data_IF_336656350962
#
_entry.id   IF_336656350962
#
_cell.length_a   1.000
_cell.length_b   1.000
_cell.length_c   1.000
_cell.angle_alpha   90.00
_cell.angle_beta   90.00
_cell.angle_gamma   90.00
#
_symmetry.space_group_name_H-M   'P 1'
#
loop_
_entity.id
_entity.type
_entity.pdbx_description
1 polymer ?
#
# COMPACT_ATOMS: atom_id res chain seq x y z
N UNK A 1 12.79 1.67 30.02
CA UNK A 1 13.23 0.21 29.56
C UNK A 1 12.57 -0.50 30.71
N UNK A 2 12.08 -1.73 30.37
CA UNK A 2 11.49 -2.50 31.49
C UNK A 2 12.16 -2.58 32.83
N UNK A 3 11.74 -2.51 33.94
CA UNK A 3 12.07 -2.85 35.23
C UNK A 3 13.26 -4.32 34.94
N UNK A 4 13.72 -4.69 35.76
CA UNK A 4 14.70 -5.83 35.79
C UNK A 4 13.96 -7.35 36.16
N UNK A 5 13.81 -7.94 35.40
CA UNK A 5 13.64 -9.54 35.37
C UNK A 5 12.12 -8.62 34.54
N UNK A 6 11.71 -7.77 34.06
CA UNK A 6 10.15 -7.76 32.97
C UNK A 6 10.46 -7.60 31.75
N UNK A 7 9.55 -8.23 31.26
CA UNK A 7 9.73 -8.43 29.30
C UNK A 7 8.51 -7.39 29.11
N UNK A 8 8.86 -6.97 27.78
CA UNK A 8 7.84 -6.21 27.00
C UNK A 8 7.51 -7.17 25.77
N UNK A 9 6.13 -7.42 25.52
CA UNK A 9 5.83 -7.96 24.67
C UNK A 9 5.38 -7.04 23.35
N UNK A 10 5.62 -7.29 22.22
CA UNK A 10 5.13 -6.36 21.08
C UNK A 10 3.31 -6.75 20.52
N UNK A 11 2.63 -5.95 20.33
CA UNK A 11 1.48 -6.07 20.60
C UNK A 11 0.61 -6.57 18.79
N UNK A 12 1.44 -5.20 18.16
CA UNK A 12 0.96 -4.79 16.94
C UNK A 12 1.14 -4.89 16.29
N UNK A 13 1.21 -6.70 16.24
CA UNK A 13 1.63 -7.56 14.96
C UNK A 13 0.88 -7.48 13.96
N UNK A 14 -0.81 -6.58 13.64
CA UNK A 14 -1.16 -6.46 12.22
C UNK A 14 0.03 -5.39 11.41
N UNK A 15 0.80 -4.44 12.02
CA UNK A 15 1.42 -3.47 11.28
C UNK A 15 2.86 -4.61 10.84
N UNK A 16 3.22 -5.61 11.21
CA UNK A 16 4.50 -6.23 10.27
C UNK A 16 4.32 -6.48 9.25
N UNK A 17 3.11 -6.76 8.58
CA UNK A 17 2.34 -6.71 7.22
C UNK A 17 2.59 -5.76 5.89
N UNK A 18 3.72 -6.22 4.86
CA UNK A 18 3.65 -4.87 4.25
C UNK A 18 2.30 -4.59 3.43
N UNK A 19 2.47 -3.74 3.06
CA UNK A 19 1.17 -3.72 1.99
C UNK A 19 1.54 -3.96 0.85
N UNK A 20 0.29 -4.75 0.33
CA UNK A 20 0.84 -4.55 -1.02
C UNK A 20 1.11 -3.78 -2.29
N UNK A 21 0.86 -2.42 -2.37
CA UNK A 21 0.82 -1.39 -3.19
C UNK A 21 1.78 -0.15 -2.65
N UNK A 22 2.61 0.64 -2.91
CA UNK A 22 3.17 1.46 -2.78
C UNK A 22 2.96 2.77 -4.19
N UNK A 23 2.75 4.13 -4.01
CA UNK A 23 2.86 5.35 -5.39
C UNK A 23 3.79 5.57 -5.02
N UNK A 24 4.35 6.22 -6.06
CA UNK A 24 5.50 6.37 -6.31
C UNK A 24 4.87 7.88 -6.94
N UNK A 25 5.33 9.22 -6.94
CA UNK A 25 4.95 10.93 -7.39
C UNK A 25 5.87 11.13 -7.29
N UNK A 26 6.02 12.24 -8.86
CA UNK A 26 7.10 13.55 -8.31
C UNK A 26 6.12 14.41 -9.29
N UNK A 27 6.92 15.83 -9.21
CA UNK A 27 6.39 16.65 -10.34
C UNK A 27 7.63 17.78 -10.89
N UNK A 28 7.22 18.13 -12.16
CA UNK A 28 7.91 18.96 -12.57
C UNK A 28 7.44 20.23 -12.38
N UNK A 29 7.90 21.66 -12.08
CA UNK A 29 7.69 22.64 -12.19
C UNK A 29 8.10 23.89 -13.02
N UNK A 30 7.67 24.99 -13.53
CA UNK A 30 7.74 25.85 -14.18
C UNK A 30 8.19 26.74 -13.63
N UNK A 31 9.52 28.14 -13.71
CA UNK A 31 9.48 29.09 -13.08
C UNK A 31 9.22 30.12 -13.88
N UNK A 32 8.01 30.38 -13.31
CA UNK A 32 6.84 31.94 -14.02
C UNK A 32 8.12 33.20 -13.38
N UNK A 33 8.40 34.16 -14.06
CA UNK A 33 8.67 35.78 -13.55
C UNK A 33 7.61 35.92 -13.18
N UNK A 34 7.74 37.20 -11.82
CA UNK A 34 6.94 37.72 -11.03
C UNK A 34 7.17 39.04 -10.40
N UNK A 35 6.41 40.01 -10.48
CA UNK A 35 7.21 41.51 -9.96
C UNK A 35 6.66 41.74 -8.69
N UNK A 36 5.81 40.38 -7.69
CA UNK A 36 5.06 40.88 -6.78
C UNK A 36 6.21 41.09 -5.59
N UNK A 37 5.79 42.39 -4.92
CA UNK A 37 6.49 42.85 -3.64
C UNK A 37 5.45 41.84 -2.20
N UNK A 38 6.48 41.28 -1.39
CA UNK A 38 6.35 40.77 -0.15
C UNK A 38 6.92 41.66 0.88
N UNK A 39 5.88 42.45 1.32
CA UNK A 39 6.12 43.63 2.00
C UNK A 39 7.01 45.15 1.43
N UNK A 40 7.89 46.02 2.38
CA UNK A 40 8.62 46.81 1.37
C UNK A 40 10.01 46.67 1.16
N UNK A 41 10.32 45.52 1.27
CA UNK A 41 12.05 45.17 1.16
C UNK A 41 12.30 44.01 0.46
N UNK A 42 11.09 43.27 0.17
CA UNK A 42 11.31 42.11 -0.70
C UNK A 42 10.64 42.13 -1.92
N UNK A 43 10.79 41.74 -3.12
CA UNK A 43 10.55 41.14 -4.16
C UNK A 43 10.72 39.93 -4.55
N UNK A 44 9.09 39.42 -4.46
CA UNK A 44 9.40 37.57 -5.73
C UNK A 44 9.49 38.26 -6.76
N UNK A 45 10.82 37.69 -7.35
CA UNK A 45 11.27 37.47 -9.06
C UNK A 45 10.60 36.28 -9.45
N UNK A 46 10.35 34.82 -9.01
CA UNK A 46 9.84 33.52 -9.66
C UNK A 46 8.97 33.10 -8.63
N UNK A 47 8.19 32.37 -8.96
CA UNK A 47 7.21 31.65 -8.84
C UNK A 47 7.01 29.73 -9.53
N UNK A 48 7.10 29.23 -8.46
CA UNK A 48 7.23 27.92 -9.24
C UNK A 48 5.88 27.44 -9.62
N UNK A 49 5.08 26.95 -10.39
CA UNK A 49 4.28 26.54 -10.78
C UNK A 49 4.32 25.14 -11.32
N UNK A 50 3.24 23.71 -10.78
CA UNK A 50 3.52 22.68 -11.12
C UNK A 50 3.13 22.65 -12.39
N UNK A 51 4.07 22.14 -13.50
CA UNK A 51 3.74 22.05 -15.02
C UNK A 51 3.19 20.36 -15.51
N UNK A 52 3.96 19.89 -15.03
CA UNK A 52 3.42 18.38 -14.79
C UNK A 52 3.93 17.53 -13.30
N UNK A 53 3.48 15.95 -13.99
CA UNK A 53 3.71 15.10 -12.92
C UNK A 53 3.84 13.99 -13.51
N UNK A 54 4.78 12.97 -12.70
CA UNK A 54 4.51 11.90 -12.87
C UNK A 54 3.64 10.75 -11.83
N UNK A 55 3.61 9.56 -12.19
CA UNK A 55 3.57 8.44 -10.66
C UNK A 55 3.68 7.21 -11.30
N UNK A 56 3.91 6.17 -9.98
CA UNK A 56 4.33 4.63 -10.78
C UNK A 56 2.94 4.44 -9.36
N UNK A 57 2.31 2.94 -9.82
CA UNK A 57 1.68 2.37 -8.67
C UNK A 57 2.70 0.92 -8.69
N UNK A 58 3.22 0.57 -7.84
CA UNK A 58 4.33 -0.42 -7.49
C UNK A 58 3.71 -1.69 -6.41
N UNK A 59 2.96 -2.62 -7.71
CA UNK A 59 2.49 -3.99 -6.68
C UNK A 59 3.61 -4.73 -6.27
N UNK A 60 3.29 -5.34 -5.26
CA UNK A 60 4.61 -6.17 -4.37
C UNK A 60 4.07 -7.53 -5.55
N UNK A 61 5.42 -8.28 -5.16
CA UNK A 61 6.07 -9.00 -6.30
C UNK A 61 5.39 -10.76 -6.26
N UNK A 62 4.27 -11.08 -5.10
CA UNK A 62 3.53 -11.88 -4.87
C UNK A 62 1.69 -11.44 -5.43
N UNK A 63 1.54 -9.88 -5.71
CA UNK A 63 0.25 -9.52 -6.87
C UNK A 63 0.19 -10.23 -7.70
N UNK A 64 -1.09 -10.84 -7.97
CA UNK A 64 -1.12 -11.68 -9.26
C UNK A 64 -1.53 -10.53 -10.30
N UNK A 65 -0.85 -10.34 -11.67
CA UNK A 65 -0.77 -9.69 -13.00
C UNK A 65 -2.02 -9.31 -13.36
N UNK A 66 -2.91 -10.76 -13.51
CA UNK A 66 -4.36 -10.91 -13.61
C UNK A 66 -5.35 -9.96 -13.05
N UNK A 67 -5.06 -9.65 -11.82
CA UNK A 67 -5.76 -8.86 -10.69
C UNK A 67 -5.17 -7.65 -10.96
N UNK A 68 -4.20 -7.52 -11.29
CA UNK A 68 -3.87 -5.92 -11.59
C UNK A 68 -5.02 -5.66 -12.77
N UNK A 69 -4.57 -6.17 -13.93
CA UNK A 69 -5.37 -6.01 -15.56
C UNK A 69 -6.82 -5.85 -15.11
N UNK A 70 -7.43 -7.02 -14.51
CA UNK A 70 -8.97 -7.19 -13.73
C UNK A 70 -9.40 -5.54 -13.30
N UNK A 71 -8.74 -5.31 -12.36
CA UNK A 71 -9.02 -4.07 -11.46
C UNK A 71 -8.58 -2.81 -11.98
N UNK A 72 -7.94 -2.22 -13.07
CA UNK A 72 -7.25 -1.51 -14.69
C UNK A 72 -6.24 -0.42 -13.45
N UNK A 73 -5.40 -1.45 -12.49
CA UNK A 73 -4.22 -0.90 -11.96
C UNK A 73 -3.38 -0.28 -12.62
N UNK A 74 -2.43 0.65 -13.51
CA UNK A 74 -1.65 0.84 -13.88
C UNK A 74 -0.35 0.19 -13.79
N UNK A 75 0.14 -0.39 -14.67
CA UNK A 75 1.60 -1.55 -14.00
C UNK A 75 2.49 -0.16 -14.73
N UNK A 76 2.48 0.53 -15.45
CA UNK A 76 3.54 1.49 -16.08
C UNK A 76 3.49 3.08 -15.00
N UNK A 77 4.29 3.98 -15.57
CA UNK A 77 4.50 5.48 -15.20
C UNK A 77 2.79 6.10 -15.51
N UNK A 78 2.32 6.38 -15.08
CA UNK A 78 1.43 7.58 -15.58
C UNK A 78 2.34 8.76 -15.36
N UNK A 79 2.35 10.04 -16.86
CA UNK A 79 2.95 10.79 -17.26
C UNK A 79 1.56 11.82 -17.50
N UNK A 80 1.83 12.65 -16.55
CA UNK A 80 0.47 14.00 -17.02
C UNK A 80 1.51 15.03 -17.73
N UNK A 81 1.38 15.90 -18.45
CA UNK A 81 1.60 17.53 -18.50
C UNK A 81 0.31 18.32 -18.39
N UNK A 82 0.54 19.89 -18.01
CA UNK A 82 -0.85 20.66 -18.01
C UNK A 82 -0.50 21.42 -19.73
N UNK A 83 -2.05 21.78 -20.03
CA UNK A 83 -2.15 22.04 -21.45
C UNK A 83 -3.05 23.50 -20.79
N UNK A 84 -3.25 23.94 -22.27
CA UNK A 84 -4.29 25.40 -22.05
C UNK A 84 -5.61 24.71 -21.11
N UNK A 85 -6.33 23.74 -21.22
CA UNK A 85 -7.69 23.32 -20.97
C UNK A 85 -7.41 23.30 -19.45
N UNK A 86 -6.41 22.08 -18.58
CA UNK A 86 -5.88 22.11 -17.13
C UNK A 86 -4.84 23.08 -16.74
N UNK A 87 -5.10 23.75 -16.54
CA UNK A 87 -4.03 24.99 -15.67
C UNK A 87 -3.41 24.28 -14.10
N UNK A 88 -4.21 24.05 -13.43
CA UNK A 88 -4.32 23.39 -12.56
C UNK A 88 -3.85 22.04 -12.42
N UNK A 89 -2.48 21.58 -12.58
CA UNK A 89 -2.06 20.32 -12.66
C UNK A 89 -2.36 19.91 -10.96
N UNK A 90 -2.01 20.58 -10.22
CA UNK A 90 -1.76 19.96 -8.76
C UNK A 90 -3.32 19.39 -8.47
N UNK A 91 -4.38 20.00 -8.95
CA UNK A 91 -5.68 19.61 -8.60
C UNK A 91 -5.94 18.34 -9.29
N UNK A 92 -5.34 18.32 -10.69
CA UNK A 92 -5.71 17.33 -11.56
C UNK A 92 -4.19 15.86 -11.19
N UNK A 93 -3.38 16.25 -10.57
CA UNK A 93 -2.96 14.87 -10.37
C UNK A 93 -4.00 14.38 -8.60
N UNK A 94 -4.14 15.13 -7.93
CA UNK A 94 -5.33 14.87 -6.37
C UNK A 94 -5.75 14.02 -7.22
N UNK A 95 -7.12 14.51 -8.08
CA UNK A 95 -8.08 13.81 -8.77
C UNK A 95 -7.66 12.21 -9.11
N UNK A 96 -6.65 12.34 -9.78
CA UNK A 96 -6.53 10.70 -10.38
C UNK A 96 -5.65 10.27 -9.71
N UNK A 97 -4.80 10.81 -8.60
CA UNK A 97 -4.58 9.76 -7.21
C UNK A 97 -5.28 9.10 -6.32
N UNK A 98 -6.83 9.96 -6.32
CA UNK A 98 -8.14 8.91 -5.42
C UNK A 98 -8.66 8.28 -5.93
N UNK A 99 -9.02 8.59 -7.31
CA UNK A 99 -9.08 7.52 -8.70
C UNK A 99 -8.64 6.23 -8.88
N UNK A 100 -6.93 6.49 -8.27
CA UNK A 100 -6.25 5.49 -8.47
C UNK A 100 -6.13 4.26 -6.95
N UNK A 101 -6.23 5.45 -6.30
CA UNK A 101 -6.80 4.68 -4.03
C UNK A 101 -7.75 3.92 -4.45
N UNK A 102 -9.37 5.04 -5.19
CA UNK A 102 -10.10 3.74 -5.16
C UNK A 102 -9.92 2.62 -5.69
N UNK A 103 -9.38 2.34 -6.81
CA UNK A 103 -9.58 0.81 -7.58
C UNK A 103 -8.66 0.14 -6.51
N UNK A 104 -7.43 0.71 -6.43
CA UNK A 104 -6.34 -0.24 -5.19
C UNK A 104 -7.64 -0.41 -3.83
N UNK A 105 -8.15 0.48 -3.83
CA UNK A 105 -9.38 -0.21 -2.26
C UNK A 105 -10.19 -1.03 -2.78
N UNK A 106 -10.62 -1.39 -3.74
CA UNK A 106 -11.71 -2.29 -4.57
C UNK A 106 -11.18 -3.88 -4.71
N UNK A 107 -9.56 -3.21 -5.49
CA UNK A 107 -8.39 -4.70 -5.16
C UNK A 107 -8.85 -5.82 -4.38
N UNK A 108 -8.07 -4.34 -2.87
CA UNK A 108 -8.00 -4.97 -1.79
C UNK A 108 -9.15 -5.66 -1.05
N UNK A 109 -10.38 -6.03 -1.89
CA UNK A 109 -11.25 -6.36 -1.57
C UNK A 109 -11.92 -7.81 -1.69
N UNK A 110 -11.14 -7.96 -2.79
CA UNK A 110 -10.93 -9.05 -2.97
C UNK A 110 -11.13 -10.42 -2.29
N UNK A 111 -11.21 -11.48 -2.44
CA UNK A 111 -11.15 -12.55 -1.22
C UNK A 111 -11.15 -14.13 -2.15
N UNK A 112 -9.94 -14.32 -2.86
CA UNK A 112 -9.52 -15.69 -3.61
C UNK A 112 -10.08 -16.63 -2.13
N UNK A 113 -10.85 -17.35 -2.45
CA UNK A 113 -10.96 -18.78 -1.16
C UNK A 113 -9.55 -19.51 -0.73
N UNK A 114 -9.42 -19.56 0.22
CA UNK A 114 -8.25 -20.73 0.70
C UNK A 114 -7.89 -21.93 0.20
N UNK A 115 -6.79 -21.91 -0.98
CA UNK A 115 -5.85 -23.04 -1.54
C UNK A 115 -5.41 -23.31 -0.42
N UNK A 116 -5.13 -25.20 -0.16
CA UNK A 116 -4.12 -25.85 0.62
C UNK A 116 -4.20 -27.17 -0.11
N UNK A 117 -2.83 -27.50 -0.51
CA UNK A 117 -2.19 -28.85 -0.54
C UNK A 117 -2.76 -29.42 0.76
N UNK A 118 -2.66 -31.05 0.20
CA UNK A 118 -2.29 -32.27 1.25
C UNK A 118 -1.84 -32.13 2.43
N UNK A 119 -0.40 -31.85 2.06
CA UNK A 119 0.84 -31.20 2.39
C UNK A 119 0.92 -30.05 3.53
N UNK A 120 0.18 -29.55 2.92
CA UNK A 120 -0.42 -27.76 3.52
C UNK A 120 -1.41 -28.34 4.93
N UNK A 121 -2.29 -28.90 4.60
CA UNK A 121 -3.28 -29.37 5.37
C UNK A 121 -3.04 -30.14 6.80
N UNK A 122 -2.02 -31.16 6.46
CA UNK A 122 -1.14 -32.00 7.67
C UNK A 122 -0.02 -31.32 8.23
N UNK A 123 0.28 -30.25 7.52
CA UNK A 123 1.05 -29.05 8.32
C UNK A 123 0.07 -28.81 9.37
N UNK A 124 -1.30 -27.83 8.66
CA UNK A 124 -1.68 -27.65 9.54
C UNK A 124 -2.67 -28.06 10.83
N UNK A 125 -2.85 -29.45 10.54
CA UNK A 125 -3.20 -30.43 11.45
C UNK A 125 -2.67 -30.57 12.87
N UNK A 126 -1.23 -30.69 12.14
CA UNK A 126 -0.04 -31.01 13.13
C UNK A 126 0.80 -29.99 14.31
N UNK A 127 -0.06 -28.75 13.33
CA UNK A 127 0.64 -27.73 14.40
C UNK A 127 -0.03 -27.76 15.64
N UNK A 128 0.86 -27.46 16.38
CA UNK A 128 0.77 -27.12 18.10
C UNK A 128 1.39 -25.95 18.71
N UNK A 129 1.39 -24.95 17.71
CA UNK A 129 2.06 -23.96 18.19
C UNK A 129 1.60 -22.42 17.11
N UNK A 130 0.75 -21.36 18.03
CA UNK A 130 0.46 -20.64 17.09
C UNK A 130 1.94 -19.78 16.28
N UNK A 131 2.06 -19.70 15.10
CA UNK A 131 2.76 -19.06 14.30
C UNK A 131 3.00 -17.59 14.96
N UNK A 132 1.70 -16.56 15.60
CA UNK A 132 1.97 -15.54 15.55
C UNK A 132 2.54 -15.19 17.12
N UNK A 133 1.75 -15.98 18.33
CA UNK A 133 2.01 -15.70 19.44
C UNK A 133 3.11 -16.41 20.53
N UNK A 134 3.22 -17.39 19.75
CA UNK A 134 3.72 -18.62 20.17
C UNK A 134 3.12 -19.72 20.81
N UNK A 135 2.43 -19.03 21.64
CA UNK A 135 1.31 -20.42 22.35
C UNK A 135 0.95 -21.55 22.03
N UNK A 136 0.65 -22.38 22.75
CA UNK A 136 0.45 -23.54 22.58
C UNK A 136 -0.99 -23.65 21.92
N UNK A 137 -1.27 -24.21 20.73
CA UNK A 137 -2.46 -24.90 20.50
C UNK A 137 -3.28 -26.10 20.75
N UNK A 138 -3.06 -26.19 21.55
CA UNK A 138 -3.36 -27.59 22.22
C UNK A 138 -4.57 -27.62 23.09
N UNK A 139 -5.45 -28.13 22.84
CA UNK A 139 -7.32 -27.94 23.43
C UNK A 139 -7.89 -26.78 22.81
N UNK A 140 -7.33 -25.51 21.79
CA UNK A 140 -7.94 -25.03 22.10
C UNK A 140 -8.27 -24.90 19.73
N UNK A 141 -8.78 -23.72 19.40
CA UNK A 141 -9.31 -23.49 17.92
C UNK A 141 -8.18 -22.44 17.51
N UNK A 142 -8.20 -23.48 16.34
CA UNK A 142 -7.13 -23.18 15.28
C UNK A 142 -7.59 -22.52 14.34
N UNK A 143 -7.12 -21.40 13.87
CA UNK A 143 -7.31 -20.34 12.64
C UNK A 143 -6.42 -20.86 11.64
N UNK A 144 -6.44 -20.66 10.39
CA UNK A 144 -6.32 -20.72 9.46
C UNK A 144 -5.57 -19.19 8.31
N UNK A 145 -4.63 -18.98 8.75
CA UNK A 145 -4.68 -17.19 8.22
C UNK A 145 -4.00 -17.98 6.79
N UNK A 146 -4.66 -17.00 5.69
CA UNK A 146 -4.60 -16.93 4.22
C UNK A 146 -4.43 -15.76 3.72
N UNK A 147 -3.59 -15.28 2.47
CA UNK A 147 -3.77 -14.44 1.52
C UNK A 147 -4.75 -14.20 0.97
N UNK A 148 -5.42 -13.26 0.35
CA UNK A 148 -6.87 -13.00 0.33
C UNK A 148 -6.51 -12.77 -0.89
N UNK A 149 -5.19 -12.51 -1.73
CA UNK A 149 -4.66 -11.90 -3.20
C UNK A 149 -4.25 -13.07 -3.83
N UNK A 150 -3.81 -14.51 -3.13
CA UNK A 150 -3.23 -15.38 -3.59
C UNK A 150 -4.15 -16.93 -3.06
N UNK A 151 -5.10 -17.06 -2.03
CA UNK A 151 -5.66 -17.97 -1.33
C UNK A 151 -4.41 -18.44 -1.21
N UNK A 152 -3.18 -18.68 -0.82
CA UNK A 152 -2.35 -19.55 -0.17
C UNK A 152 -2.25 -19.20 1.34
N UNK A 153 -2.10 -20.69 1.98
CA UNK A 153 -2.41 -20.33 3.38
C UNK A 153 -0.69 -19.90 4.06
N UNK A 154 -0.63 -19.10 4.41
CA UNK A 154 0.28 -18.36 5.08
C UNK A 154 0.81 -19.07 6.36
N UNK A 155 0.06 -19.60 7.56
CA UNK A 155 0.54 -19.80 8.55
C UNK A 155 -0.96 -20.27 9.60
N UNK A 156 -0.64 -21.26 10.68
CA UNK A 156 -1.79 -21.33 12.36
C UNK A 156 -1.56 -20.43 12.66
N UNK A 157 -3.00 -19.99 12.97
CA UNK A 157 -3.07 -18.87 14.55
C UNK A 157 -3.96 -19.72 15.45
N UNK A 158 -3.92 -19.31 16.57
CA UNK A 158 -4.46 -19.39 17.78
C UNK A 158 -6.08 -18.92 17.13
N UNK A 159 -7.44 -19.27 17.67
CA UNK A 159 -8.23 -18.29 17.80
C UNK A 159 -8.45 -17.21 18.65
#
# INVERSE_FOLDING_TARGET
MPKEGGCVQFKTWKNTVRHPFVIYADFEAILAKTDEKKGENTQIFQKREAMSYGFLVKASDDVPAELLDEHDIPTGPVIYRGGEEVQDVAKHFVAVIVEASRKIDNFMKTNIPLLMTKDQEKTYQESIICNLCKCSLTGGDKARDHDYLTGKCRQTWCS
#
